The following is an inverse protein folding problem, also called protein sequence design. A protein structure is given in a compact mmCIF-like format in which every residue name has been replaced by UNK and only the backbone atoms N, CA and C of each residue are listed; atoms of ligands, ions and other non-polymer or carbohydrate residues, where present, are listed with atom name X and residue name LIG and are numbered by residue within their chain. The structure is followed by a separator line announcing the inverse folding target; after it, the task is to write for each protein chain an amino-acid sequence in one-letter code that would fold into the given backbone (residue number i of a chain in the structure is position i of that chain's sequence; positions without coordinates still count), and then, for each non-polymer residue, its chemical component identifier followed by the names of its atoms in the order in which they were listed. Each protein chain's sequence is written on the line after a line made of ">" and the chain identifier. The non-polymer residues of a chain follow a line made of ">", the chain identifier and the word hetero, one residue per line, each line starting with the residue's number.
data_IF_168920727845
#
_entry.id   IF_168920727845
#
_cell.length_a   1.000
_cell.length_b   1.000
_cell.length_c   1.000
_cell.angle_alpha   90.00
_cell.angle_beta   90.00
_cell.angle_gamma   90.00
#
_symmetry.space_group_name_H-M   'P 1'
#
loop_
_entity.id
_entity.type
_entity.pdbx_description
1 polymer ?
#
# COMPACT_ATOMS: atom_id res chain seq x y z
N UNK A 1 7.68 -26.08 60.97
CA UNK A 1 7.76 -24.80 60.27
C UNK A 1 9.09 -24.03 59.80
N UNK A 2 9.32 -23.91 58.58
CA UNK A 2 11.35 -23.33 58.72
C UNK A 2 11.09 -22.16 59.35
N UNK A 3 12.34 -22.16 59.93
CA UNK A 3 13.39 -20.61 60.66
C UNK A 3 12.64 -19.42 59.70
N UNK A 4 12.92 -19.80 58.29
CA UNK A 4 12.42 -18.35 57.48
C UNK A 4 10.88 -18.06 57.68
N UNK A 5 10.07 -19.11 57.78
CA UNK A 5 8.63 -18.52 57.95
C UNK A 5 8.56 -18.07 59.59
N UNK A 6 9.22 -18.23 60.32
CA UNK A 6 9.00 -17.83 61.71
C UNK A 6 9.53 -16.21 61.65
N UNK A 7 10.41 -15.97 60.70
CA UNK A 7 10.99 -14.52 60.61
C UNK A 7 10.35 -13.79 60.34
N UNK A 8 9.41 -13.94 58.95
CA UNK A 8 8.19 -13.72 58.28
C UNK A 8 7.18 -13.56 58.92
N UNK A 9 6.68 -14.43 59.77
CA UNK A 9 5.17 -14.30 60.70
C UNK A 9 5.65 -13.36 61.65
N UNK A 10 6.80 -12.83 62.62
CA UNK A 10 7.31 -11.95 63.35
C UNK A 10 7.10 -10.70 62.53
N UNK A 11 7.99 -10.40 61.13
CA UNK A 11 7.84 -9.34 60.64
C UNK A 11 6.25 -8.43 60.38
N UNK A 12 5.71 -9.53 59.94
CA UNK A 12 4.29 -8.70 59.39
C UNK A 12 3.33 -9.19 61.00
N UNK A 13 3.28 -9.47 61.83
CA UNK A 13 2.90 -9.16 63.58
C UNK A 13 3.39 -7.87 63.62
N UNK A 14 4.77 -7.89 63.42
CA UNK A 14 5.02 -6.74 64.10
C UNK A 14 4.45 -5.03 63.10
N UNK A 15 4.33 -5.45 61.67
CA UNK A 15 3.46 -4.05 60.94
C UNK A 15 2.05 -4.42 61.24
N UNK A 16 0.81 -5.30 61.19
CA UNK A 16 -0.05 -5.41 61.45
C UNK A 16 -0.48 -5.35 62.90
N UNK A 17 0.05 -5.12 64.09
CA UNK A 17 -0.42 -5.04 65.15
C UNK A 17 -1.36 -6.14 65.50
N UNK A 18 -0.86 -7.59 64.63
CA UNK A 18 -1.44 -9.10 64.83
C UNK A 18 -0.64 -9.45 65.60
N UNK A 19 -1.40 -11.25 66.66
CA UNK A 19 -1.29 -12.12 67.34
C UNK A 19 0.10 -12.55 65.77
N UNK A 20 1.18 -13.40 66.36
CA UNK A 20 2.18 -14.06 65.24
C UNK A 20 1.51 -15.41 65.32
N UNK A 21 0.21 -16.16 66.01
CA UNK A 21 -0.53 -16.69 65.65
C UNK A 21 -1.43 -17.19 64.69
N UNK A 22 -2.00 -15.52 64.86
CA UNK A 22 -2.93 -15.29 63.86
C UNK A 22 -2.42 -15.47 62.24
N UNK A 23 -1.32 -14.60 62.26
CA UNK A 23 -0.28 -14.09 61.06
C UNK A 23 0.31 -15.48 60.42
N UNK A 24 0.79 -16.71 61.37
CA UNK A 24 0.79 -18.02 61.07
C UNK A 24 -0.10 -18.88 60.37
N UNK A 25 -1.34 -18.65 61.04
CA UNK A 25 -3.09 -19.50 60.07
C UNK A 25 -3.49 -18.94 59.21
N UNK A 26 -2.46 -17.52 59.01
CA UNK A 26 -3.23 -17.15 57.42
C UNK A 26 -2.39 -17.46 56.17
N UNK A 27 -0.93 -17.43 56.93
CA UNK A 27 0.37 -17.68 55.93
C UNK A 27 -0.24 -19.64 55.42
N UNK A 28 -0.06 -20.17 56.80
CA UNK A 28 -1.03 -21.52 56.21
C UNK A 28 -2.13 -21.99 55.48
N UNK A 29 -3.39 -21.04 55.71
CA UNK A 29 -4.49 -21.24 55.00
C UNK A 29 -4.08 -20.37 53.46
N UNK A 30 -2.74 -20.33 53.00
CA UNK A 30 -2.99 -19.37 51.77
C UNK A 30 -4.05 -18.26 51.48
N UNK A 31 -4.00 -17.45 52.55
CA UNK A 31 -4.98 -16.16 52.64
C UNK A 31 -4.77 -15.24 51.18
N UNK A 32 -5.94 -15.12 50.34
CA UNK A 32 -5.65 -14.44 49.27
C UNK A 32 -6.61 -13.04 49.79
N UNK A 33 -6.35 -11.55 49.77
CA UNK A 33 -7.03 -10.16 50.51
C UNK A 33 -6.66 -9.44 48.77
N UNK A 34 -7.73 -8.55 48.83
CA UNK A 34 -7.38 -7.58 47.62
C UNK A 34 -6.99 -6.70 48.33
N UNK A 35 -6.47 -5.77 48.27
CA UNK A 35 -6.21 -3.99 48.33
C UNK A 35 -6.65 -3.25 49.49
N UNK A 36 -7.46 -3.66 49.09
CA UNK A 36 -8.40 -2.46 50.20
C UNK A 36 -8.61 -3.49 51.40
N UNK A 37 -8.49 -4.60 52.00
CA UNK A 37 -8.75 -5.47 52.79
C UNK A 37 -7.37 -5.40 53.62
N UNK A 38 -6.56 -5.45 52.29
CA UNK A 38 -5.21 -5.21 53.32
C UNK A 38 -4.70 -3.92 53.85
N UNK A 39 -5.22 -2.68 53.45
CA UNK A 39 -5.59 -1.73 54.31
C UNK A 39 -6.06 -2.05 55.98
N UNK A 40 -6.82 -2.60 55.45
CA UNK A 40 -8.26 -2.53 56.78
C UNK A 40 -7.32 -3.47 57.50
N UNK A 41 -7.08 -4.44 56.89
CA UNK A 41 -6.04 -5.47 58.07
C UNK A 41 -4.53 -5.20 58.25
N UNK A 42 -4.12 -3.54 57.99
CA UNK A 42 -2.63 -3.46 58.14
C UNK A 42 -1.37 -3.65 57.63
N UNK A 43 -1.73 -4.31 56.73
CA UNK A 43 -0.92 -5.04 55.59
C UNK A 43 -0.43 -3.85 54.89
N UNK A 44 -1.28 -2.92 54.88
CA UNK A 44 -0.86 -1.69 53.84
C UNK A 44 -0.81 -0.33 54.08
N UNK A 45 -0.36 0.71 53.62
CA UNK A 45 -0.56 2.12 54.21
C UNK A 45 -1.44 2.98 53.37
N UNK A 46 -1.28 2.85 51.94
CA UNK A 46 -2.44 3.43 51.18
C UNK A 46 -2.19 2.43 49.82
N UNK A 47 -3.93 2.85 49.29
CA UNK A 47 -4.03 1.93 47.72
C UNK A 47 -4.13 2.73 46.90
N UNK A 48 -3.34 2.43 45.65
CA UNK A 48 -3.20 3.71 44.72
C UNK A 48 -3.36 3.32 43.93
N UNK A 49 -4.69 3.95 42.72
CA UNK A 49 -5.39 3.53 41.70
C UNK A 49 -4.52 2.90 40.98
N UNK A 50 -5.30 1.76 40.18
CA UNK A 50 -4.57 0.94 39.30
C UNK A 50 -3.60 1.63 38.03
N UNK A 51 -2.72 1.72 38.17
CA UNK A 51 -1.66 2.22 37.08
C UNK A 51 -1.73 0.45 36.07
N UNK A 52 -2.48 1.21 34.66
CA UNK A 52 -2.15 0.06 33.43
C UNK A 52 -0.27 -0.07 33.38
N UNK A 53 0.07 -0.76 34.39
CA UNK A 53 1.13 -1.28 34.04
C UNK A 53 1.17 -2.83 33.27
N UNK A 54 2.39 -2.93 32.02
CA UNK A 54 2.13 -3.42 31.76
C UNK A 54 3.34 -4.88 31.68
N UNK A 55 2.55 -5.46 33.36
CA UNK A 55 3.35 -6.02 34.16
C UNK A 55 3.05 -7.50 33.57
N UNK A 56 3.65 -8.80 32.80
CA UNK A 56 3.29 -9.73 32.64
C UNK A 56 3.87 -10.57 33.67
N UNK A 57 2.99 -11.78 33.97
CA UNK A 57 3.06 -12.38 35.05
C UNK A 57 3.54 -13.62 34.11
N UNK A 58 4.79 -13.86 33.80
CA UNK A 58 5.07 -14.87 33.12
C UNK A 58 5.78 -16.37 34.44
N UNK A 59 5.03 -16.47 35.78
CA UNK A 59 5.70 -17.36 36.23
C UNK A 59 5.27 -19.05 36.69
N UNK A 60 5.91 -19.97 35.86
CA UNK A 60 5.51 -20.91 36.11
C UNK A 60 5.24 -21.60 37.58
N UNK A 61 5.22 -20.19 38.53
CA UNK A 61 4.98 -20.35 40.21
C UNK A 61 3.50 -20.15 40.59
N UNK A 62 2.90 -19.64 39.35
CA UNK A 62 1.34 -19.77 39.62
C UNK A 62 0.84 -20.83 39.65
N UNK A 63 1.26 -22.59 39.34
CA UNK A 63 1.26 -23.69 39.44
C UNK A 63 1.43 -23.96 41.12
N UNK A 64 1.66 -23.28 41.97
CA UNK A 64 2.33 -23.80 43.31
C UNK A 64 1.49 -23.42 44.02
N UNK A 65 0.26 -22.62 43.83
CA UNK A 65 -0.66 -22.50 44.86
C UNK A 65 -1.84 -23.01 44.95
N UNK A 66 -1.90 -23.69 46.11
CA UNK A 66 -3.26 -24.61 45.62
C UNK A 66 -4.94 -23.84 46.15
N UNK A 67 -5.01 -22.58 46.97
CA UNK A 67 -6.11 -22.13 47.40
C UNK A 67 -5.91 -20.53 46.59
N UNK A 68 -5.60 -20.21 45.10
CA UNK A 68 -5.88 -19.13 44.54
C UNK A 68 -7.35 -19.68 44.07
N UNK A 69 -8.13 -17.92 43.89
CA UNK A 69 -9.34 -17.90 44.26
C UNK A 69 -9.74 -18.20 42.33
N UNK A 70 -11.27 -18.59 42.27
CA UNK A 70 -11.29 -19.09 40.78
C UNK A 70 -11.21 -17.80 39.91
N UNK A 71 -11.96 -16.68 40.33
CA UNK A 71 -12.09 -15.69 39.44
C UNK A 71 -10.44 -14.43 39.26
N UNK A 72 -9.26 -14.88 40.02
CA UNK A 72 -8.56 -14.44 39.74
C UNK A 72 -7.47 -15.32 39.24
N UNK A 73 -7.73 -16.67 39.44
CA UNK A 73 -7.49 -17.77 37.82
C UNK A 73 -7.68 -17.63 36.90
N UNK A 74 -9.08 -16.94 36.35
CA UNK A 74 -9.65 -17.00 35.05
C UNK A 74 -9.31 -15.86 34.84
N UNK A 75 -8.66 -14.50 35.30
CA UNK A 75 -8.34 -13.31 35.14
C UNK A 75 -6.99 -13.15 34.63
N UNK A 76 -5.85 -14.39 35.09
CA UNK A 76 -4.68 -14.62 35.01
C UNK A 76 -4.61 -15.49 33.58
N UNK A 77 -5.40 -16.30 33.59
CA UNK A 77 -5.44 -17.40 32.22
C UNK A 77 -5.70 -16.39 31.06
N UNK A 78 -6.48 -15.63 31.10
CA UNK A 78 -7.87 -15.31 30.48
C UNK A 78 -6.62 -13.98 29.82
N UNK A 79 -5.62 -13.24 30.32
CA UNK A 79 -4.56 -12.56 29.68
C UNK A 79 -3.40 -13.18 29.07
N UNK A 80 -3.03 -14.33 29.79
CA UNK A 80 -1.71 -14.61 29.11
C UNK A 80 -2.27 -15.48 28.17
N UNK A 81 -3.89 -15.99 27.63
CA UNK A 81 -3.92 -16.19 26.29
C UNK A 81 -4.52 -15.32 25.11
N UNK A 82 -4.57 -14.38 25.87
CA UNK A 82 -5.68 -13.17 24.62
C UNK A 82 -4.42 -12.81 23.98
N UNK A 83 -2.96 -11.89 24.46
CA UNK A 83 -2.14 -11.30 23.35
C UNK A 83 -1.20 -12.49 22.33
N UNK A 84 -1.27 -13.89 22.54
CA UNK A 84 -1.03 -15.14 21.94
C UNK A 84 -2.21 -15.62 20.60
N UNK A 85 -3.71 -15.01 21.11
CA UNK A 85 -4.62 -15.50 20.61
C UNK A 85 -4.75 -14.40 19.90
N UNK A 86 -4.72 -12.89 19.94
CA UNK A 86 -4.60 -11.81 19.37
C UNK A 86 -3.42 -12.03 18.45
N UNK A 87 -2.15 -12.14 18.11
CA UNK A 87 -1.25 -12.66 17.20
C UNK A 87 -1.41 -13.83 16.64
N UNK A 88 -1.92 -14.97 16.91
CA UNK A 88 -2.32 -16.37 16.34
C UNK A 88 -3.29 -15.74 14.92
N UNK A 89 -4.36 -15.05 15.87
CA UNK A 89 -5.70 -14.38 14.88
C UNK A 89 -5.22 -13.65 13.65
N UNK A 90 -4.29 -12.19 14.08
CA UNK A 90 -3.37 -11.29 13.45
C UNK A 90 -2.66 -12.17 11.88
N UNK A 91 -1.90 -13.34 12.47
CA UNK A 91 -1.53 -13.90 11.23
C UNK A 91 -2.06 -14.70 10.19
N UNK A 92 -3.50 -15.50 11.13
CA UNK A 92 -4.30 -15.83 10.28
C UNK A 92 -5.07 -15.54 9.28
N UNK A 93 -5.55 -14.22 9.58
CA UNK A 93 -6.36 -12.72 8.88
C UNK A 93 -5.23 -12.63 7.89
N UNK A 94 -4.18 -12.19 8.24
CA UNK A 94 -2.78 -11.84 6.76
C UNK A 94 -2.79 -13.27 5.35
N UNK A 95 -3.08 -14.22 6.41
CA UNK A 95 -2.93 -15.22 5.41
C UNK A 95 -4.31 -15.78 4.41
N UNK A 96 -5.08 -15.11 5.42
CA UNK A 96 -6.28 -15.69 4.77
C UNK A 96 -7.00 -14.96 3.66
N UNK A 97 -6.88 -13.40 3.20
CA UNK A 97 -6.69 -13.01 2.19
C UNK A 97 -6.35 -13.38 0.66
N UNK A 98 -5.57 -14.66 0.75
CA UNK A 98 -4.93 -15.46 0.04
C UNK A 98 -5.36 -16.40 -0.64
N UNK A 99 -6.77 -16.94 -0.34
CA UNK A 99 -7.14 -18.35 -0.94
C UNK A 99 -6.58 -19.61 -0.84
N UNK A 100 -5.77 -19.35 0.15
CA UNK A 100 -4.99 -20.84 0.39
C UNK A 100 -3.63 -20.41 -0.54
N UNK A 101 -3.64 -19.69 -0.79
CA UNK A 101 -1.92 -19.82 -1.94
C UNK A 101 -0.70 -19.97 -1.16
N UNK A 102 -0.70 -19.42 0.26
CA UNK A 102 0.43 -19.54 0.98
C UNK A 102 0.23 -20.38 2.21
N UNK A 103 -0.64 -21.23 2.71
CA UNK A 103 -1.13 -21.63 3.52
C UNK A 103 0.13 -22.46 4.24
N UNK A 104 1.11 -23.70 3.60
CA UNK A 104 2.38 -23.92 4.08
C UNK A 104 3.24 -22.85 5.13
N UNK A 105 3.44 -21.72 4.01
CA UNK A 105 4.05 -20.66 4.72
C UNK A 105 3.56 -20.16 5.98
N UNK A 106 2.13 -19.84 5.96
CA UNK A 106 1.14 -19.99 6.83
C UNK A 106 1.30 -20.55 8.38
N UNK A 107 1.36 -22.05 7.99
CA UNK A 107 1.73 -23.20 8.84
C UNK A 107 2.91 -22.84 9.72
N UNK A 108 3.92 -21.80 9.33
CA UNK A 108 5.00 -22.62 9.83
C UNK A 108 5.53 -20.79 10.49
N UNK A 109 4.81 -20.33 9.98
CA UNK A 109 4.54 -18.53 11.09
C UNK A 109 3.73 -19.22 11.97
N UNK A 110 2.92 -19.67 12.11
CA UNK A 110 2.05 -20.35 13.21
C UNK A 110 2.66 -21.48 13.81
N UNK A 111 3.57 -21.87 13.63
CA UNK A 111 4.41 -22.98 14.43
C UNK A 111 5.48 -22.61 15.29
N UNK A 112 5.96 -21.02 14.89
CA UNK A 112 6.82 -20.59 15.50
C UNK A 112 6.49 -19.38 16.47
N UNK A 113 6.87 -19.65 17.76
CA UNK A 113 6.47 -18.54 18.95
C UNK A 113 6.73 -17.43 18.93
N UNK A 114 8.09 -17.29 18.52
CA UNK A 114 8.76 -16.14 17.88
C UNK A 114 7.84 -14.90 17.04
N UNK A 115 7.11 -15.48 15.96
CA UNK A 115 7.18 -14.90 14.77
C UNK A 115 5.79 -14.05 15.14
N UNK A 116 6.79 -12.78 15.48
CA UNK A 116 5.11 -11.82 14.97
C UNK A 116 4.58 -11.06 13.91
N UNK A 117 3.66 -10.31 14.07
CA UNK A 117 2.86 -10.23 13.00
C UNK A 117 3.62 -9.09 11.75
N UNK A 118 4.36 -8.61 11.84
CA UNK A 118 5.28 -7.41 10.83
C UNK A 118 5.99 -8.87 9.97
N UNK A 119 6.38 -10.02 10.79
CA UNK A 119 7.72 -10.77 10.60
C UNK A 119 7.23 -12.03 9.07
N UNK A 120 5.91 -12.54 10.22
CA UNK A 120 4.87 -13.17 9.02
C UNK A 120 4.34 -12.49 7.34
N UNK A 121 4.13 -10.78 7.66
CA UNK A 121 3.98 -10.09 6.65
C UNK A 121 5.29 -9.82 6.26
N UNK A 122 6.56 -9.82 6.60
CA UNK A 122 7.66 -9.38 5.74
C UNK A 122 7.82 -11.08 4.89
N UNK A 123 7.44 -12.04 5.18
CA UNK A 123 7.91 -13.16 4.64
C UNK A 123 6.95 -13.80 3.42
N UNK A 124 5.75 -13.36 3.96
CA UNK A 124 4.89 -13.30 2.64
C UNK A 124 5.09 -12.43 1.78
N UNK A 125 5.48 -11.19 1.63
CA UNK A 125 5.95 -10.33 0.86
C UNK A 125 7.00 -10.82 0.17
N UNK A 126 8.11 -11.26 0.89
CA UNK A 126 9.15 -11.85 -0.10
C UNK A 126 8.49 -13.29 -0.75
N UNK A 127 7.93 -14.26 -0.19
CA UNK A 127 7.33 -14.97 -0.94
C UNK A 127 6.65 -14.86 -2.55
N UNK A 128 5.34 -13.69 -2.27
CA UNK A 128 5.26 -12.91 -3.09
C UNK A 128 5.80 -12.01 -4.09
N UNK A 129 7.20 -11.71 -3.68
CA UNK A 129 7.82 -11.49 -4.96
C UNK A 129 8.70 -12.48 -5.23
N UNK A 130 9.14 -13.46 -4.78
CA UNK A 130 9.69 -14.76 -5.93
C UNK A 130 9.29 -15.04 -7.37
N UNK A 131 7.37 -14.87 -6.99
CA UNK A 131 6.87 -15.29 -7.78
C UNK A 131 6.66 -14.09 -9.04
N UNK A 132 7.10 -12.69 -8.68
CA UNK A 132 7.12 -11.80 -9.69
C UNK A 132 8.72 -12.03 -10.33
N UNK A 133 8.61 -12.56 -11.46
CA UNK A 133 9.26 -12.53 -12.57
C UNK A 133 9.42 -10.85 -12.97
N UNK A 134 10.76 -9.82 -12.45
CA UNK A 134 10.94 -8.56 -13.83
C UNK A 134 10.92 -9.26 -15.42
N UNK A 135 9.12 -8.86 -15.98
CA UNK A 135 9.49 -9.08 -16.98
C UNK A 135 10.38 -9.69 -18.42
N UNK A 136 11.53 -9.58 -18.32
CA UNK A 136 13.12 -8.73 -18.77
C UNK A 136 13.66 -9.78 -18.83
N UNK A 137 13.65 -11.30 -18.04
CA UNK A 137 15.02 -12.40 -18.39
C UNK A 137 14.60 -13.71 -18.80
N UNK A 138 13.31 -13.99 -19.36
CA UNK A 138 13.01 -15.78 -19.68
C UNK A 138 12.44 -16.17 -20.69
N UNK A 139 12.83 -14.68 -21.81
CA UNK A 139 11.84 -15.48 -23.61
C UNK A 139 13.38 -15.32 -24.25
N UNK A 140 13.30 -16.20 -24.95
CA UNK A 140 14.56 -15.98 -26.16
C UNK A 140 14.17 -14.81 -26.43
N UNK A 141 15.80 -13.74 -27.05
CA UNK A 141 15.07 -12.94 -28.03
C UNK A 141 14.51 -12.88 -29.31
N UNK A 142 14.41 -14.14 -29.74
CA UNK A 142 13.98 -14.37 -31.10
C UNK A 142 12.43 -15.02 -31.53
N UNK A 143 11.41 -14.69 -30.25
CA UNK A 143 9.74 -14.79 -30.01
C UNK A 143 9.15 -14.06 -30.09
N UNK A 144 9.15 -12.86 -29.92
CA UNK A 144 8.03 -11.88 -30.04
C UNK A 144 8.58 -10.21 -29.95
N UNK A 145 7.80 -9.63 -30.72
CA UNK A 145 7.89 -8.36 -30.94
C UNK A 145 6.53 -7.86 -30.18
N UNK A 146 6.79 -8.13 -28.68
CA UNK A 146 6.49 -7.04 -27.79
C UNK A 146 6.81 -6.16 -27.17
N UNK A 147 5.92 -5.53 -28.05
CA UNK A 147 5.90 -3.85 -27.92
C UNK A 147 5.73 -3.57 -26.54
N UNK A 148 6.33 -3.01 -25.47
CA UNK A 148 6.48 -3.06 -24.25
C UNK A 148 5.77 -1.36 -24.15
N UNK A 149 4.32 -1.71 -24.70
CA UNK A 149 2.87 -0.17 -24.17
C UNK A 149 2.96 0.10 -23.45
N UNK A 150 2.30 1.05 -23.16
CA UNK A 150 1.94 1.92 -21.87
C UNK A 150 0.63 2.02 -21.81
N UNK A 151 -0.43 0.54 -22.20
CA UNK A 151 -1.24 -0.16 -21.97
C UNK A 151 -2.50 0.63 -22.95
N UNK A 152 -2.29 1.40 -23.95
CA UNK A 152 -3.15 2.27 -24.66
C UNK A 152 -2.95 2.08 -26.19
N UNK A 153 -2.44 0.93 -26.54
CA UNK A 153 -1.88 -0.37 -28.32
C UNK A 153 -3.11 0.77 -29.03
N UNK A 154 -4.01 0.57 -28.71
CA UNK A 154 -5.43 0.82 -29.76
C UNK A 154 -5.24 2.80 -30.14
N UNK A 155 -5.18 3.28 -28.78
CA UNK A 155 -5.11 4.98 -29.06
C UNK A 155 -3.88 5.27 -29.41
N UNK A 156 -2.79 4.44 -29.85
CA UNK A 156 -1.32 4.63 -30.40
C UNK A 156 -1.48 4.66 -31.65
N UNK A 157 -1.81 3.37 -31.99
CA UNK A 157 -2.27 2.91 -33.45
C UNK A 157 -2.72 3.88 -33.82
N UNK A 158 -4.42 3.98 -33.55
CA UNK A 158 -4.83 5.28 -34.68
C UNK A 158 -4.25 6.47 -34.35
N UNK A 159 -3.36 6.71 -33.49
CA UNK A 159 -2.95 7.87 -33.48
C UNK A 159 -1.51 7.81 -34.73
N UNK A 160 -0.78 7.17 -34.69
CA UNK A 160 -0.17 6.62 -35.95
C UNK A 160 -0.79 6.61 -36.91
N UNK A 161 -1.48 5.80 -37.15
CA UNK A 161 -2.49 5.58 -38.29
C UNK A 161 -3.07 6.73 -39.31
N UNK A 162 -3.54 7.52 -37.68
CA UNK A 162 -3.59 9.26 -38.02
C UNK A 162 -2.52 9.95 -38.75
N UNK A 163 -1.72 9.87 -38.30
CA UNK A 163 -0.27 10.89 -38.34
C UNK A 163 0.09 10.61 -40.05
N UNK A 164 -0.02 9.18 -40.17
CA UNK A 164 1.03 8.24 -41.33
C UNK A 164 -0.04 9.20 -42.52
N UNK A 165 -1.89 9.06 -42.36
CA UNK A 165 -2.09 10.05 -43.23
C UNK A 165 -2.20 11.34 -43.85
N UNK A 166 -1.84 12.08 -42.27
CA UNK A 166 -1.67 13.49 -42.69
C UNK A 166 -0.22 13.94 -43.26
N UNK A 167 0.55 12.74 -43.67
CA UNK A 167 2.05 12.70 -43.90
C UNK A 167 3.25 12.77 -43.46
N UNK A 168 2.66 12.78 -41.77
CA UNK A 168 3.70 13.29 -40.84
C UNK A 168 5.04 12.18 -40.27
N UNK A 169 4.27 11.19 -40.57
CA UNK A 169 4.83 9.45 -40.34
C UNK A 169 4.33 8.52 -41.24
N UNK A 170 5.64 7.14 -41.34
CA UNK A 170 5.37 6.03 -41.61
C UNK A 170 4.23 5.59 -41.91
N UNK A 171 3.56 4.67 -42.40
CA UNK A 171 2.00 3.72 -41.89
C UNK A 171 3.15 2.88 -41.39
N UNK A 172 3.06 2.18 -40.33
CA UNK A 172 3.61 1.04 -39.24
C UNK A 172 3.14 -0.24 -39.71
N UNK A 173 3.96 -0.93 -39.93
CA UNK A 173 3.40 -2.73 -40.80
C UNK A 173 2.56 -3.31 -39.87
N UNK A 174 1.70 -3.19 -40.73
CA UNK A 174 0.58 -4.01 -39.82
C UNK A 174 -0.76 -3.37 -38.65
N UNK A 175 -0.54 -1.92 -38.85
CA UNK A 175 -1.49 -1.13 -38.12
C UNK A 175 -2.71 -0.98 -39.43
N UNK A 176 -4.19 -1.63 -38.51
CA UNK A 176 -4.93 -1.76 -39.04
C UNK A 176 -5.97 -0.23 -39.33
N UNK A 177 -5.78 0.57 -38.83
CA UNK A 177 -5.93 2.17 -38.57
C UNK A 177 -5.26 2.83 -39.19
N UNK A 178 -4.25 2.86 -40.13
CA UNK A 178 -3.57 3.56 -41.12
C UNK A 178 -4.66 3.81 -42.14
N UNK A 179 -5.74 2.40 -42.69
CA UNK A 179 -6.05 2.39 -43.96
C UNK A 179 -7.46 2.89 -43.54
N UNK A 180 -7.96 3.45 -42.40
CA UNK A 180 -9.44 3.14 -41.93
C UNK A 180 -9.85 4.93 -42.18
N UNK A 181 -10.94 4.96 -42.53
CA UNK A 181 -11.47 6.24 -42.67
C UNK A 181 -11.75 7.19 -41.52
N UNK A 182 -11.49 8.42 -41.24
CA UNK A 182 -11.31 8.91 -40.25
C UNK A 182 -12.80 9.31 -39.08
N UNK A 183 -13.73 8.47 -40.21
CA UNK A 183 -15.28 8.08 -39.21
C UNK A 183 -14.82 6.67 -38.83
N UNK A 184 -14.46 5.83 -39.68
CA UNK A 184 -14.09 4.31 -39.16
C UNK A 184 -13.10 4.62 -37.68
N UNK A 185 -12.50 5.14 -38.16
CA UNK A 185 -11.54 5.64 -36.77
C UNK A 185 -12.30 6.23 -35.50
N UNK A 186 -13.11 7.14 -35.58
CA UNK A 186 -14.38 7.24 -34.40
C UNK A 186 -15.20 6.15 -34.44
N UNK A 187 -15.55 5.23 -34.95
CA UNK A 187 -16.22 4.32 -34.43
C UNK A 187 -15.51 3.46 -33.39
N UNK A 188 -14.07 3.34 -33.91
CA UNK A 188 -13.11 1.86 -33.74
C UNK A 188 -13.09 2.67 -32.25
N UNK A 189 -12.79 4.11 -31.83
CA UNK A 189 -12.43 4.48 -31.08
C UNK A 189 -13.42 4.62 -29.46
N UNK A 190 -14.80 4.33 -30.28
CA UNK A 190 -15.94 3.67 -29.03
C UNK A 190 -16.13 2.70 -28.85
N UNK A 191 -15.78 1.70 -29.94
CA UNK A 191 -16.00 -0.08 -29.73
C UNK A 191 -14.88 -0.35 -28.70
N UNK A 192 -13.39 0.29 -29.04
CA UNK A 192 -12.58 -0.08 -28.24
C UNK A 192 -13.39 0.33 -26.76
N UNK A 193 -13.67 0.78 -26.27
CA UNK A 193 -14.21 1.57 -25.12
C UNK A 193 -15.19 0.87 -24.31
N UNK A 194 -15.77 -0.07 -24.94
CA UNK A 194 -17.08 -0.93 -24.77
C UNK A 194 -18.28 0.07 -24.94
N UNK A 195 -18.44 0.83 -25.97
CA UNK A 195 -19.87 1.89 -26.20
C UNK A 195 -19.84 0.88 -27.68
N UNK A 196 -21.30 0.75 -27.58
CA UNK A 196 -21.66 -0.12 -28.92
C UNK A 196 -22.31 1.14 -29.77
N UNK A 197 -21.71 1.20 -30.97
CA UNK A 197 -21.97 1.95 -32.08
C UNK A 197 -23.24 1.59 -32.73
N UNK A 198 -24.12 0.51 -32.48
CA UNK A 198 -25.14 -0.14 -33.02
C UNK A 198 -26.08 0.27 -32.54
N UNK A 199 -26.19 0.62 -31.65
CA UNK A 199 -27.44 1.68 -31.18
C UNK A 199 -27.45 3.06 -31.64
N UNK A 200 -27.01 4.14 -32.25
CA UNK A 200 -26.65 5.40 -33.04
C UNK A 200 -27.20 4.90 -34.58
N UNK A 201 -28.54 5.71 -34.81
CA UNK A 201 -28.90 5.39 -35.93
C UNK A 201 -28.41 5.83 -37.31
N UNK A 202 -27.66 7.00 -37.17
CA UNK A 202 -26.74 8.27 -38.00
C UNK A 202 -25.48 8.43 -37.83
N UNK A 203 -24.63 8.32 -39.09
CA UNK A 203 -23.51 9.05 -38.56
C UNK A 203 -22.58 9.84 -37.95
N UNK A 204 -23.93 11.07 -38.11
CA UNK A 204 -23.60 12.25 -37.13
C UNK A 204 -24.14 11.75 -35.65
N UNK A 205 -24.70 10.73 -35.19
CA UNK A 205 -24.97 10.83 -33.88
C UNK A 205 -23.76 10.20 -33.39
N UNK A 206 -23.21 8.75 -34.19
CA UNK A 206 -21.64 8.61 -33.64
C UNK A 206 -20.67 9.65 -33.86
N UNK A 207 -20.65 10.48 -34.24
CA UNK A 207 -19.75 11.16 -34.32
C UNK A 207 -19.52 12.12 -33.49
N UNK A 208 -20.51 12.72 -32.87
CA UNK A 208 -21.36 13.13 -31.75
C UNK A 208 -21.07 12.18 -30.60
N UNK A 209 -20.95 11.26 -30.53
CA UNK A 209 -21.04 10.07 -29.35
C UNK A 209 -19.11 10.39 -29.26
N UNK A 210 -18.31 10.32 -30.40
CA UNK A 210 -17.32 10.28 -30.07
C UNK A 210 -16.31 11.84 -29.96
N UNK A 211 -17.20 12.11 -30.04
CA UNK A 211 -16.63 13.90 -29.40
C UNK A 211 -16.76 14.54 -27.79
N UNK A 212 -18.11 13.89 -27.61
CA UNK A 212 -19.01 13.92 -26.13
C UNK A 212 -18.43 12.84 -25.04
N UNK A 213 -18.55 11.47 -25.60
CA UNK A 213 -18.28 10.45 -24.01
C UNK A 213 -17.12 10.79 -23.68
N UNK A 214 -16.79 10.77 -22.65
CA UNK A 214 -15.53 11.39 -21.33
C UNK A 214 -14.85 9.51 -21.51
N UNK A 215 -15.04 8.62 -22.29
CA UNK A 215 -14.53 7.31 -22.16
C UNK A 215 -14.00 7.49 -24.02
N UNK A 216 -14.38 8.76 -24.67
CA UNK A 216 -13.48 8.53 -26.10
C UNK A 216 -12.39 9.53 -26.04
N UNK A 217 -11.47 9.06 -26.64
CA UNK A 217 -9.99 10.01 -26.57
C UNK A 217 -10.02 9.93 -28.15
N UNK A 218 -10.72 9.92 -28.92
CA UNK A 218 -10.96 10.16 -30.48
C UNK A 218 -10.96 11.78 -30.39
N UNK A 219 -11.34 12.96 -29.75
CA UNK A 219 -10.99 14.40 -29.68
C UNK A 219 -9.51 14.66 -29.28
N UNK A 220 -9.12 13.47 -28.22
CA UNK A 220 -7.57 14.07 -28.22
C UNK A 220 -6.14 13.49 -29.07
N UNK A 221 -6.80 12.08 -30.16
CA UNK A 221 -5.87 11.82 -30.96
C UNK A 221 -6.49 12.93 -32.24
N UNK A 222 -7.43 13.64 -32.03
CA UNK A 222 -7.61 14.85 -33.38
C UNK A 222 -6.42 15.82 -33.20
N UNK A 223 -6.79 16.35 -31.84
CA UNK A 223 -5.84 17.95 -31.43
C UNK A 223 -4.59 17.40 -31.41
N UNK A 224 -4.49 15.90 -31.31
CA UNK A 224 -2.41 15.94 -31.46
C UNK A 224 -2.57 15.68 -33.10
N UNK A 225 -2.96 15.32 -33.56
CA UNK A 225 -2.41 15.50 -35.48
C UNK A 225 -2.45 17.07 -36.04
N UNK A 226 -3.52 17.71 -35.11
CA UNK A 226 -4.02 19.20 -35.62
C UNK A 226 -2.48 19.63 -35.00
N UNK A 227 -2.49 19.55 -33.89
CA UNK A 227 -1.07 20.28 -33.35
C UNK A 227 0.17 19.86 -33.85
N UNK A 228 0.53 18.43 -34.17
CA UNK A 228 1.10 18.12 -34.94
C UNK A 228 1.35 18.75 -36.68
N UNK A 229 0.38 18.61 -37.09
CA UNK A 229 0.12 19.60 -38.70
C UNK A 229 0.25 21.45 -38.85
N UNK A 230 0.13 21.95 -37.60
CA UNK A 230 0.43 23.37 -36.98
C UNK A 230 2.07 23.05 -36.83
N UNK A 231 2.61 22.48 -35.79
CA UNK A 231 4.34 22.35 -35.78
C UNK A 231 5.01 22.27 -37.42
N UNK A 232 4.30 21.01 -38.11
CA UNK A 232 5.38 21.07 -38.98
C UNK A 232 5.03 22.55 -39.93
N UNK A 233 3.79 22.85 -40.33
CA UNK A 233 3.37 24.18 -40.92
C UNK A 233 4.50 25.36 -40.38
N UNK A 234 4.87 25.07 -38.89
CA UNK A 234 5.61 26.47 -38.64
C UNK A 234 7.04 26.34 -38.91
N UNK A 235 7.25 25.16 -38.93
CA UNK A 235 8.76 24.85 -39.44
C UNK A 235 8.99 24.99 -40.88
N UNK A 236 8.43 24.73 -41.21
CA UNK A 236 8.13 24.96 -43.13
C UNK A 236 7.93 26.13 -43.86
N UNK A 237 7.44 27.20 -42.63
CA UNK A 237 7.30 28.30 -42.86
C UNK A 237 8.75 29.01 -43.31
N UNK A 238 8.91 29.30 -44.24
CA UNK A 238 10.05 30.07 -44.46
C UNK A 238 10.13 32.01 -43.89
N UNK A 239 11.18 32.01 -43.53
CA UNK A 239 11.62 33.25 -42.86
C UNK A 239 10.88 34.48 -43.92
N UNK A 240 9.92 35.15 -43.71
CA UNK A 240 9.21 36.20 -44.74
C UNK A 240 9.75 37.14 -44.46
N UNK A 241 11.01 38.05 -43.81
CA UNK A 241 11.19 39.04 -43.56
C UNK A 241 12.40 39.55 -44.34
N UNK A 242 12.86 38.68 -45.35
CA UNK A 242 13.51 38.58 -46.48
C UNK A 242 12.64 39.12 -47.64
N UNK A 243 11.55 39.13 -47.87
CA UNK A 243 10.91 39.38 -48.52
C UNK A 243 10.36 41.06 -49.11
N UNK A 244 10.18 41.90 -47.24
CA UNK A 244 9.79 43.04 -47.09
C UNK A 244 10.99 43.74 -46.57
N UNK A 245 11.99 42.91 -46.09
CA UNK A 245 13.34 43.81 -45.55
C UNK A 245 14.01 44.37 -47.07
N UNK A 246 14.42 45.59 -47.12
CA UNK A 246 15.63 45.33 -47.84
C UNK A 246 16.68 45.72 -47.29
N UNK A 247 18.15 45.51 -47.59
CA UNK A 247 19.20 45.25 -46.74
C UNK A 247 19.49 46.64 -47.23
N UNK A 248 20.15 47.64 -46.42
CA UNK A 248 20.92 48.70 -46.74
C UNK A 248 22.17 48.60 -45.89
N UNK A 249 22.95 49.32 -46.64
CA UNK A 249 24.83 49.56 -46.41
C UNK A 249 24.25 50.90 -45.44
N UNK A 250 24.54 50.48 -44.06
CA UNK A 250 24.82 51.47 -42.80
C UNK A 250 25.87 52.90 -43.27
N UNK A 251 25.54 54.15 -43.22
CA UNK A 251 27.08 54.71 -43.44
C UNK A 251 27.44 54.73 -41.76
N UNK A 252 28.29 54.31 -41.37
CA UNK A 252 29.26 54.50 -40.31
C UNK A 252 29.68 55.70 -40.06
N UNK A 253 28.75 56.45 -38.89
CA UNK A 253 29.33 57.65 -38.17
C UNK A 253 30.60 57.70 -38.07
N UNK A 254 31.59 58.28 -38.92
CA UNK A 254 33.14 58.39 -38.61
C UNK A 254 32.66 60.24 -37.97
N UNK A 255 33.07 60.00 -36.32
CA UNK A 255 32.94 61.27 -35.87
C UNK A 255 33.85 62.29 -36.36
N UNK A 256 33.99 63.09 -36.60
CA UNK A 256 34.86 64.24 -37.61
C UNK A 256 36.11 64.52 -36.39
N UNK A 257 37.28 63.98 -37.12
CA UNK A 257 38.35 64.09 -36.30
C UNK A 257 38.64 65.83 -36.29
N UNK A 258 38.97 65.96 -35.20
CA UNK A 258 39.29 67.53 -35.07
C UNK A 258 40.73 67.97 -35.87
N UNK A 259 40.56 68.72 -36.48
CA UNK A 259 41.88 69.18 -37.50
C UNK A 259 42.34 69.82 -35.93
N UNK A 260 43.97 69.38 -36.18
CA UNK A 260 45.03 70.03 -35.86
C UNK A 260 45.25 71.56 -35.31
#
# INVERSE_FOLDING_TARGET
>A
MDKLGDTMAETYAGRTGRSKQEITAMMEAETWMDGNECKANGFADEVIPAITAMARIESKRIGDFSNMPENIKNMISQKTGSGEQERLNGIRELFGTFNGRYNDLAISCLADSECSVENARERLLLAMGKESTPTNKTTPANLYYAYTDNGNITGDAMRQGLNARLGHERAERGNPYAMMSLFDMAQASLTHRGISTGSYGTRSQIVNAAFNHSSSDFTDILAGGAEKSVLAGWEHSGETFRQWTKKVPFQTFVKPAALA
#
